data_IF_926575531170
#
_entry.id   IF_926575531170
#
_cell.length_a   1.000
_cell.length_b   1.000
_cell.length_c   1.000
_cell.angle_alpha   90.00
_cell.angle_beta   90.00
_cell.angle_gamma   90.00
#
_symmetry.space_group_name_H-M   'P 1'
#
loop_
_entity.id
_entity.type
_entity.pdbx_description
1 polymer ?
#
# COMPACT_ATOMS: atom_id res chain seq x y z
N UNK A 1 17.29 2.75 -2.01
CA UNK A 1 16.21 2.70 -2.57
C UNK A 1 15.89 1.71 -3.38
N UNK A 2 15.15 1.24 -3.77
CA UNK A 2 14.90 0.60 -4.92
C UNK A 2 13.97 0.65 -6.10
N UNK A 3 14.64 -0.16 -7.25
CA UNK A 3 14.13 0.27 -8.47
C UNK A 3 12.88 -0.38 -8.53
N UNK A 4 12.18 -1.61 -7.98
CA UNK A 4 11.00 -2.66 -8.06
C UNK A 4 10.61 -2.83 -6.94
N UNK A 5 9.37 -2.62 -6.42
CA UNK A 5 8.83 -3.20 -5.02
C UNK A 5 7.67 -4.43 -5.68
N UNK A 6 7.84 -5.79 -5.48
CA UNK A 6 6.43 -6.15 -6.16
C UNK A 6 6.02 -7.53 -5.22
N UNK A 7 4.53 -7.21 -4.83
CA UNK A 7 4.29 -8.59 -4.37
C UNK A 7 3.27 -9.18 -4.37
N UNK A 8 2.81 -10.23 -4.21
CA UNK A 8 1.53 -11.24 -4.20
C UNK A 8 1.30 -11.53 -2.09
N UNK A 9 0.78 -9.91 -1.56
CA UNK A 9 0.39 -10.38 -0.50
C UNK A 9 -0.87 -11.83 -0.08
N UNK A 10 -1.61 -12.00 1.32
CA UNK A 10 -2.64 -12.23 1.75
C UNK A 10 -3.51 -11.65 1.28
N UNK A 11 -4.39 -11.79 0.72
CA UNK A 11 -6.00 -10.99 0.14
C UNK A 11 -7.22 -12.05 0.31
N UNK A 12 -7.03 -13.15 1.23
CA UNK A 12 -8.30 -13.29 1.82
C UNK A 12 -8.89 -12.79 3.12
N UNK A 13 -10.13 -12.10 2.77
CA UNK A 13 -11.18 -11.74 3.90
C UNK A 13 -11.40 -12.82 5.06
N UNK A 14 -10.74 -12.20 6.07
CA UNK A 14 -10.46 -12.85 7.73
C UNK A 14 -11.61 -13.62 7.74
N UNK A 15 -13.19 -13.36 7.52
CA UNK A 15 -14.06 -14.08 7.06
C UNK A 15 -14.53 -14.87 6.68
N UNK A 16 -13.66 -15.35 5.80
CA UNK A 16 -14.05 -15.88 4.43
C UNK A 16 -12.90 -17.40 4.64
N UNK A 17 -11.91 -17.43 5.94
CA UNK A 17 -10.98 -18.02 6.07
C UNK A 17 -11.95 -19.28 5.92
N UNK A 18 -12.77 -19.65 6.88
CA UNK A 18 -13.63 -21.01 6.99
C UNK A 18 -14.12 -21.61 6.08
N UNK A 19 -14.10 -20.87 4.89
CA UNK A 19 -14.64 -21.63 3.77
C UNK A 19 -13.71 -21.77 2.83
N UNK A 20 -12.79 -21.58 2.93
CA UNK A 20 -11.61 -22.19 2.18
C UNK A 20 -11.77 -24.07 2.10
N UNK A 21 -11.62 -23.98 0.76
CA UNK A 21 -11.43 -25.54 0.84
C UNK A 21 -10.44 -26.28 1.70
N UNK A 22 -10.95 -27.32 2.03
CA UNK A 22 -9.44 -28.40 2.90
C UNK A 22 -8.38 -28.02 2.42
N UNK A 23 -8.17 -28.57 0.96
CA UNK A 23 -6.88 -28.34 0.23
C UNK A 23 -5.83 -26.97 0.44
N UNK A 24 -6.72 -26.40 0.92
CA UNK A 24 -5.83 -24.72 0.78
C UNK A 24 -5.89 -24.68 1.77
N UNK A 25 -6.65 -25.07 3.53
CA UNK A 25 -6.21 -24.36 4.57
C UNK A 25 -5.18 -25.60 5.19
N UNK A 26 -5.45 -26.72 4.87
CA UNK A 26 -4.27 -27.77 5.16
C UNK A 26 -3.18 -27.69 4.62
N UNK A 27 -2.57 -26.67 3.76
CA UNK A 27 -1.62 -27.18 2.97
C UNK A 27 -0.87 -25.94 2.92
N UNK A 28 -1.63 -24.57 3.45
CA UNK A 28 -1.09 -23.12 2.63
C UNK A 28 -0.82 -22.60 4.49
N UNK A 29 0.14 -21.80 5.44
CA UNK A 29 0.01 -21.31 6.25
C UNK A 29 -0.92 -20.42 6.09
N UNK A 30 -1.56 -20.12 7.42
CA UNK A 30 -2.88 -18.94 7.68
C UNK A 30 -2.49 -17.83 7.30
N UNK A 31 -1.29 -17.51 8.14
CA UNK A 31 -0.32 -15.69 7.85
C UNK A 31 -0.26 -15.71 5.97
N UNK A 32 -0.13 -16.48 5.63
CA UNK A 32 -0.39 -16.75 3.82
C UNK A 32 -1.45 -16.26 3.40
N UNK A 33 -2.71 -16.21 4.07
CA UNK A 33 -3.98 -15.90 3.58
C UNK A 33 -4.68 -14.94 3.93
N UNK A 34 -4.52 -14.98 5.21
CA UNK A 34 -5.60 -13.52 5.81
C UNK A 34 -4.94 -12.26 5.45
N UNK A 35 -5.73 -11.93 4.29
CA UNK A 35 -5.50 -10.37 4.42
C UNK A 35 -6.35 -9.21 5.02
N UNK A 36 -6.58 -9.87 6.06
CA UNK A 36 -7.92 -8.63 6.88
C UNK A 36 -9.33 -8.53 6.68
N UNK A 37 -10.11 -7.75 7.14
CA UNK A 37 -11.52 -7.37 7.12
C UNK A 37 -11.96 -7.89 6.28
N UNK A 38 -11.25 -6.94 4.82
CA UNK A 38 -11.46 -6.97 3.31
C UNK A 38 -10.94 -7.32 2.43
N UNK A 39 -9.80 -8.06 3.38
CA UNK A 39 -8.47 -8.56 2.01
C UNK A 39 -7.36 -7.54 1.35
N UNK A 40 -7.64 -6.39 2.02
CA UNK A 40 -6.41 -5.28 1.56
C UNK A 40 -5.68 -4.69 3.05
N UNK A 41 -5.70 -5.64 3.81
CA UNK A 41 -4.64 -4.56 5.56
C UNK A 41 -3.24 -5.01 4.78
N UNK A 42 -2.84 -5.79 4.35
CA UNK A 42 -1.37 -6.03 3.88
C UNK A 42 -1.05 -5.07 2.84
N UNK A 43 -2.24 -5.09 1.58
CA UNK A 43 -1.71 -3.98 0.38
C UNK A 43 -1.80 -2.68 1.75
N UNK A 44 -2.52 -2.17 2.17
CA UNK A 44 -3.14 -0.64 2.70
C UNK A 44 -1.53 -0.29 3.74
N UNK A 45 -1.02 -1.71 3.84
CA UNK A 45 0.87 -1.04 4.80
C UNK A 45 1.53 -1.54 3.42
N UNK A 46 1.24 -2.05 3.17
CA UNK A 46 2.65 -2.25 1.32
C UNK A 46 3.11 -0.54 0.70
N UNK A 47 1.46 -0.02 0.35
CA UNK A 47 1.29 1.56 -0.37
C UNK A 47 2.49 2.55 0.56
N UNK A 48 2.16 2.17 1.46
CA UNK A 48 3.24 2.97 2.94
C UNK A 48 4.54 2.93 2.61
N UNK A 49 4.62 1.22 2.49
CA UNK A 49 6.47 0.68 2.82
C UNK A 49 6.99 1.22 1.32
N UNK A 50 6.26 0.46 0.41
CA UNK A 50 6.66 0.82 -1.23
C UNK A 50 7.05 2.23 -1.60
N UNK A 51 5.98 3.41 -0.97
CA UNK A 51 6.42 4.79 -1.30
C UNK A 51 7.82 5.50 -0.25
N UNK A 52 8.48 4.51 0.82
CA UNK A 52 9.40 5.21 1.21
C UNK A 52 10.84 3.93 0.84
N UNK A 53 10.31 2.83 -0.03
CA UNK A 53 11.90 2.30 -0.42
C UNK A 53 12.02 2.19 -2.31
N UNK A 54 10.99 2.59 -2.71
CA UNK A 54 10.92 2.91 -4.19
C UNK A 54 11.65 4.34 -4.00
N UNK A 55 12.79 4.56 -5.29
CA UNK A 55 13.13 5.76 -5.97
C UNK A 55 12.01 6.59 -6.18
N UNK A 56 12.29 7.69 -7.17
CA UNK A 56 11.38 8.17 -7.84
C UNK A 56 11.46 7.48 -9.44
N UNK A 57 10.22 7.26 -9.63
CA UNK A 57 10.50 6.87 -11.56
C UNK A 57 10.00 5.02 -11.23
N UNK A 58 10.04 4.51 -9.86
CA UNK A 58 10.50 2.80 -9.40
C UNK A 58 8.80 2.63 -9.67
N UNK A 59 8.90 1.28 -9.70
CA UNK A 59 7.38 0.59 -9.91
C UNK A 59 7.26 0.00 -8.50
N UNK A 60 5.77 -0.17 -8.58
CA UNK A 60 5.09 -1.01 -7.56
C UNK A 60 4.11 -1.93 -8.22
N UNK A 61 4.25 -3.00 -8.08
CA UNK A 61 3.16 -4.18 -8.39
C UNK A 61 2.88 -5.17 -7.57
N UNK A 62 1.74 -5.50 -7.39
CA UNK A 62 0.94 -6.04 -6.56
C UNK A 62 -0.11 -6.89 -6.97
N UNK A 63 0.14 -7.99 -6.77
CA UNK A 63 -1.34 -9.25 -6.97
C UNK A 63 -2.08 -9.10 -5.77
N UNK A 64 -3.78 -9.17 -6.15
CA UNK A 64 -4.75 -9.28 -5.21
C UNK A 64 -5.83 -9.94 -6.12
N UNK A 65 -6.72 -10.13 -5.36
CA UNK A 65 -8.06 -10.86 -5.58
C UNK A 65 -8.75 -10.01 -6.69
N UNK A 66 -9.64 -10.51 -7.62
CA UNK A 66 -10.01 -10.04 -8.68
C UNK A 66 -10.99 -8.69 -8.32
N UNK A 67 -11.98 -9.26 -7.04
CA UNK A 67 -12.75 -8.29 -6.77
C UNK A 67 -12.66 -6.68 -5.76
N UNK A 68 -11.35 -6.76 -5.66
CA UNK A 68 -10.43 -6.12 -4.55
C UNK A 68 -9.70 -4.67 -5.17
N UNK A 69 -9.22 -5.25 -6.91
CA UNK A 69 -9.17 -4.43 -7.82
C UNK A 69 -9.19 -2.78 -7.94
N UNK A 70 -10.49 -2.74 -8.20
CA UNK A 70 -11.22 -1.13 -8.46
C UNK A 70 -10.78 -0.58 -6.69
N UNK A 71 -11.31 -1.23 -5.62
CA UNK A 71 -10.74 -0.70 -4.48
C UNK A 71 -9.32 -0.30 -3.98
N UNK A 72 -8.33 -1.36 -4.25
CA UNK A 72 -7.02 -1.16 -4.59
C UNK A 72 -6.27 0.19 -5.38
N UNK A 73 -7.06 0.10 -6.25
CA UNK A 73 -6.74 1.16 -7.35
C UNK A 73 -7.56 2.52 -6.46
N UNK A 74 -8.09 2.90 -5.71
CA UNK A 74 -8.48 4.19 -5.29
C UNK A 74 -7.60 4.21 -4.18
N UNK A 75 -7.05 3.50 -2.99
CA UNK A 75 -6.52 3.35 -1.98
C UNK A 75 -5.22 4.22 -2.78
N UNK A 76 -4.46 3.41 -3.58
CA UNK A 76 -2.91 3.85 -3.85
C UNK A 76 -3.34 5.03 -4.82
N UNK A 77 -4.05 6.03 -5.49
CA UNK A 77 -3.90 6.91 -6.09
C UNK A 77 -4.48 8.04 -4.73
N UNK A 78 -5.02 7.67 -3.84
CA UNK A 78 -5.29 8.89 -2.60
C UNK A 78 -4.11 8.47 -1.80
N UNK A 79 -2.92 7.78 -1.83
CA UNK A 79 -1.60 7.64 -1.04
C UNK A 79 -1.44 8.94 -1.59
N UNK A 80 -1.15 10.08 -0.60
CA UNK A 80 -0.71 11.23 -0.45
C UNK A 80 0.95 11.39 0.34
N UNK A 81 2.07 12.12 0.05
CA UNK A 81 2.92 12.50 0.76
C UNK A 81 3.31 13.44 1.16
N UNK A 82 3.71 13.85 2.19
CA UNK A 82 3.69 15.25 2.95
C UNK A 82 4.93 15.98 3.47
N UNK A 83 5.52 16.79 2.81
CA UNK A 83 6.72 17.92 3.13
C UNK A 83 6.45 18.21 4.37
N UNK A 84 7.30 17.47 5.24
CA UNK A 84 7.16 18.20 6.78
C UNK A 84 7.23 19.57 6.53
N UNK A 85 6.66 20.88 7.35
CA UNK A 85 6.75 22.36 7.10
C UNK A 85 8.03 22.85 7.52
N UNK A 86 9.13 23.66 7.03
CA UNK A 86 10.07 24.09 8.20
C UNK A 86 10.01 25.04 9.04
N UNK A 87 8.75 25.52 9.36
CA UNK A 87 8.30 25.92 10.69
C UNK A 87 6.51 25.81 10.66
N UNK A 88 5.89 25.78 11.92
CA UNK A 88 4.54 25.50 11.99
C UNK A 88 3.64 26.76 11.51
N UNK A 89 3.86 27.78 10.85
CA UNK A 89 3.05 28.35 10.20
C UNK A 89 3.17 28.57 8.85
N UNK A 90 3.87 27.46 8.46
CA UNK A 90 3.65 27.03 6.82
C UNK A 90 2.83 25.76 6.65
N UNK A 91 1.76 25.62 5.76
CA UNK A 91 0.65 24.50 5.31
C UNK A 91 1.81 23.64 4.78
N UNK A 92 1.26 22.33 5.01
CA UNK A 92 2.08 21.20 4.07
C UNK A 92 1.74 21.01 2.90
N UNK A 93 2.26 20.57 2.49
CA UNK A 93 2.51 20.09 0.39
C UNK A 93 2.08 18.91 0.41
N UNK A 94 0.88 18.15 -0.07
CA UNK A 94 0.83 16.90 0.05
C UNK A 94 0.54 17.07 -1.33
N UNK A 95 1.24 15.57 -2.20
CA UNK A 95 1.47 15.17 -4.00
C UNK A 95 1.43 13.56 -3.77
N UNK A 96 0.15 13.33 -4.70
CA UNK A 96 0.47 11.90 -4.59
C UNK A 96 1.90 10.99 -4.77
N UNK A 97 1.81 10.16 -4.01
CA UNK A 97 2.78 9.17 -4.17
C UNK A 97 3.33 8.45 -5.12
N UNK A 98 1.78 8.14 -5.69
CA UNK A 98 2.36 6.95 -6.86
C UNK A 98 1.45 7.60 -8.37
N UNK A 99 1.80 7.72 -9.26
CA UNK A 99 1.04 7.60 -10.41
C UNK A 99 0.63 6.39 -11.96
N UNK A 100 0.43 6.59 -12.68
CA UNK A 100 -0.06 5.84 -13.84
C UNK A 100 -0.33 4.31 -12.84
N UNK A 101 -1.53 4.32 -11.92
CA UNK A 101 -2.08 3.43 -11.53
C UNK A 101 -3.09 2.60 -12.62
N UNK A 102 -2.43 1.06 -12.97
CA UNK A 102 -3.02 0.24 -13.70
C UNK A 102 -3.18 -0.69 -13.38
N UNK A 103 -4.62 -1.36 -13.60
CA UNK A 103 -4.86 -2.82 -13.30
C UNK A 103 -4.63 -3.32 -14.80
N UNK A 104 -4.46 -4.91 -14.41
CA UNK A 104 -4.00 -5.54 -15.50
C UNK A 104 -4.63 -7.06 -15.69
N UNK A 105 -5.23 -7.67 -16.31
CA UNK A 105 -5.44 -8.89 -16.67
C UNK A 105 -4.25 -10.07 -16.65
N UNK A 106 -4.83 -11.23 -15.56
CA UNK A 106 -3.98 -12.46 -16.17
C UNK A 106 -4.27 -12.89 -17.42
N UNK A 107 -3.80 -14.34 -17.59
CA UNK A 107 -3.84 -15.45 -18.99
C UNK A 107 -5.28 -15.68 -19.06
N UNK A 108 -5.88 -15.45 -18.13
CA UNK A 108 -7.36 -16.19 -18.15
C UNK A 108 -8.58 -14.83 -18.19
N UNK A 109 -7.98 -13.31 -18.61
CA UNK A 109 -8.71 -12.37 -18.55
C UNK A 109 -9.52 -12.04 -17.14
N UNK A 110 -8.93 -12.60 -16.24
CA UNK A 110 -9.43 -11.92 -14.81
C UNK A 110 -8.44 -10.81 -14.49
N UNK A 111 -8.78 -9.85 -13.62
CA UNK A 111 -8.10 -8.60 -12.88
C UNK A 111 -7.53 -8.65 -12.13
N UNK A 112 -6.10 -8.92 -11.59
CA UNK A 112 -5.46 -10.13 -10.57
C UNK A 112 -4.23 -8.99 -10.22
N UNK A 113 -3.43 -8.28 -11.41
CA UNK A 113 -2.50 -6.94 -10.38
C UNK A 113 -2.69 -5.74 -11.07
N UNK A 114 -2.36 -4.85 -9.93
CA UNK A 114 -1.85 -4.03 -10.08
C UNK A 114 -0.62 -3.13 -9.97
N UNK A 115 -0.21 -2.14 -10.76
CA UNK A 115 1.53 -1.55 -11.00
C UNK A 115 0.47 0.13 -10.80
N UNK A 116 1.96 0.53 -9.99
CA UNK A 116 2.02 1.70 -9.96
C UNK A 116 3.48 2.62 -10.22
N UNK A 117 3.83 3.60 -10.84
CA UNK A 117 4.88 4.57 -10.87
C UNK A 117 5.02 5.19 -9.85
N UNK A 118 6.49 5.58 -9.04
CA UNK A 118 6.30 6.54 -7.72
C UNK A 118 6.56 7.65 -8.90
N UNK A 119 6.15 8.19 -7.79
CA UNK A 119 5.44 9.64 -8.36
C UNK A 119 7.35 10.67 -8.03
N UNK A 120 7.54 10.99 -9.00
CA UNK A 120 8.57 12.13 -8.75
C UNK A 120 8.12 13.48 -7.69
N UNK A 121 8.11 13.46 -6.73
CA UNK A 121 7.85 14.63 -5.42
C UNK A 121 8.97 15.35 -4.55
N UNK A 122 8.56 16.68 -4.72
CA UNK A 122 9.26 17.80 -3.94
C UNK A 122 9.54 17.22 -2.20
N UNK A 123 8.54 16.11 -1.96
CA UNK A 123 8.48 15.82 -0.31
C UNK A 123 9.74 14.62 -0.12
N UNK A 124 10.49 14.16 -1.14
CA UNK A 124 11.64 13.38 -0.77
C UNK A 124 12.88 13.58 -0.08
N UNK A 125 12.53 14.90 0.91
CA UNK A 125 13.39 15.00 2.12
C UNK A 125 12.94 14.92 3.56
N UNK A 126 12.53 14.39 3.80
CA UNK A 126 11.86 13.43 5.41
C UNK A 126 10.41 12.83 5.20
N UNK A 127 10.04 12.24 4.43
CA UNK A 127 8.65 11.55 4.29
C UNK A 127 7.72 11.13 5.63
N UNK A 128 7.13 11.77 5.86
CA UNK A 128 5.66 10.71 7.07
C UNK A 128 4.90 10.53 5.84
N UNK A 129 4.18 9.37 5.59
CA UNK A 129 3.40 8.63 4.70
C UNK A 129 2.23 8.79 4.90
N UNK A 130 0.87 9.88 4.58
CA UNK A 130 -0.45 9.82 4.91
C UNK A 130 -1.17 8.61 3.92
N UNK A 131 -1.73 7.77 4.38
CA UNK A 131 -2.68 6.85 3.66
C UNK A 131 -3.64 7.12 4.48
N UNK A 132 -4.57 7.71 4.00
CA UNK A 132 -5.81 8.45 4.32
C UNK A 132 -6.79 7.08 5.32
N UNK A 133 -6.77 6.47 5.87
CA UNK A 133 -6.75 6.06 7.06
C UNK A 133 -5.92 5.13 8.27
N UNK A 134 -5.59 6.69 8.90
CA UNK A 134 -4.92 6.09 10.06
C UNK A 134 -5.38 7.56 11.02
N UNK A 135 -6.42 7.19 12.13
CA UNK A 135 -6.18 8.69 13.29
C UNK A 135 -5.11 7.95 13.92
N UNK A 136 -3.85 8.95 14.01
CA UNK A 136 -2.39 8.38 15.39
C UNK A 136 -3.30 9.93 16.25
N UNK A 137 -3.17 9.29 17.09
CA UNK A 137 -3.76 10.02 18.15
C UNK A 137 -2.17 9.61 19.59
N UNK A 138 -1.29 8.89 18.51
CA UNK A 138 -0.53 7.99 19.59
C UNK A 138 0.71 8.27 19.40
N UNK A 139 1.45 8.58 18.21
CA UNK A 139 2.58 9.03 18.65
C UNK A 139 3.31 9.95 18.07
N UNK A 140 2.80 10.92 19.01
CA UNK A 140 3.71 12.35 18.98
C UNK A 140 4.48 11.46 20.50
N UNK A 141 5.98 11.47 20.64
CA UNK A 141 6.39 11.65 21.21
C UNK A 141 7.73 10.04 21.62
N UNK A 142 8.61 9.89 20.37
CA UNK A 142 9.77 9.58 20.73
C UNK A 142 10.61 10.63 20.41
N UNK A 143 10.89 11.30 21.67
CA UNK A 143 12.31 12.14 22.00
C UNK A 143 13.35 12.52 21.21
N UNK A 144 12.83 13.79 20.59
CA UNK A 144 14.71 14.49 20.70
C UNK A 144 15.13 14.76 22.02
N UNK A 145 16.06 14.15 22.54
CA UNK A 145 16.84 14.82 23.73
C UNK A 145 18.36 13.95 23.94
N UNK A 146 18.88 15.45 23.33
CA UNK A 146 20.79 15.30 23.62
C UNK A 146 21.55 13.88 22.77
#
# INVERSE_FOLDING_TARGET
SFDVVVSNPPYIPSGELELLPHEVFDYEPSLALDGGADGLDVYRRLIGQAATLLRPGGLFACELHETNLDQAALIIGQASCVKRPASQSQMPHRSQCFEQVTIHEDLAGRPRFITAVRSVCACDVGVGIFTGETSYEHDILVRAKR
#
